data_IF_652998957939
#
_entry.id   IF_652998957939
#
_cell.length_a   1.000
_cell.length_b   1.000
_cell.length_c   1.000
_cell.angle_alpha   90.00
_cell.angle_beta   90.00
_cell.angle_gamma   90.00
#
_symmetry.space_group_name_H-M   'P 1'
#
loop_
_entity.id
_entity.type
_entity.pdbx_description
1 polymer ?
#
# COMPACT_ATOMS: atom_id res chain seq x y z
N UNK A 1 19.12 30.64 14.13
CA UNK A 1 20.42 30.08 14.39
C UNK A 1 21.07 28.48 13.25
N UNK A 2 22.30 28.77 12.87
CA UNK A 2 22.82 28.10 11.83
C UNK A 2 24.09 27.25 12.79
N UNK A 3 23.29 26.01 13.01
CA UNK A 3 24.15 24.89 13.83
C UNK A 3 24.85 23.73 12.61
N UNK A 4 26.49 23.87 12.98
CA UNK A 4 27.37 22.81 11.74
C UNK A 4 26.67 21.18 12.28
N UNK A 5 25.82 20.99 11.25
CA UNK A 5 25.20 19.77 11.18
C UNK A 5 26.56 18.86 11.57
N UNK A 6 27.71 18.10 11.13
CA UNK A 6 28.60 17.91 11.72
C UNK A 6 29.30 17.27 13.06
N UNK A 7 29.16 18.71 13.39
CA UNK A 7 29.74 18.77 15.02
C UNK A 7 28.72 18.14 15.92
N UNK A 8 26.86 18.31 15.82
CA UNK A 8 26.13 17.91 16.18
C UNK A 8 25.99 16.12 16.12
N UNK A 9 26.51 15.93 14.64
CA UNK A 9 26.46 14.45 14.92
C UNK A 9 27.35 13.52 15.46
N UNK A 10 28.82 14.31 15.42
CA UNK A 10 30.02 13.61 16.38
C UNK A 10 29.21 13.18 17.65
N UNK A 11 28.87 14.64 18.14
CA UNK A 11 28.62 14.35 19.33
C UNK A 11 27.60 13.77 19.48
N UNK A 12 26.36 13.12 18.93
CA UNK A 12 25.49 12.56 19.47
C UNK A 12 25.74 10.95 19.15
N UNK A 13 27.13 10.77 18.34
CA UNK A 13 27.74 9.42 18.08
C UNK A 13 28.28 9.07 19.12
N UNK A 14 28.97 10.07 20.24
CA UNK A 14 30.06 9.93 21.05
C UNK A 14 29.23 9.93 22.67
N UNK A 15 27.96 9.95 22.34
CA UNK A 15 26.93 9.92 23.25
C UNK A 15 25.86 8.43 23.29
N UNK A 16 25.98 8.28 22.60
CA UNK A 16 25.39 6.56 22.03
C UNK A 16 23.75 7.35 21.44
N UNK A 17 23.56 8.87 20.87
CA UNK A 17 22.30 9.05 21.10
C UNK A 17 21.72 8.82 19.72
N UNK A 18 20.50 7.83 19.27
CA UNK A 18 19.90 7.69 18.59
C UNK A 18 17.98 8.98 18.24
N UNK A 19 17.92 9.01 17.61
CA UNK A 19 16.64 9.93 17.10
C UNK A 19 15.99 8.26 17.14
N UNK A 20 14.88 8.70 17.86
CA UNK A 20 13.45 7.89 18.06
C UNK A 20 12.69 8.25 16.44
N UNK A 21 13.35 7.57 15.44
CA UNK A 21 12.38 7.99 13.73
C UNK A 21 12.12 6.38 13.75
N UNK A 22 11.16 6.07 13.61
CA UNK A 22 10.27 4.91 12.58
C UNK A 22 11.14 4.27 11.71
N UNK A 23 11.08 3.00 11.24
CA UNK A 23 12.45 2.78 10.33
C UNK A 23 11.09 2.42 8.98
N UNK A 24 11.26 3.07 7.87
CA UNK A 24 10.95 3.07 6.73
C UNK A 24 10.21 1.02 6.48
N UNK A 25 8.94 1.11 6.47
CA UNK A 25 8.60 -0.57 6.66
C UNK A 25 9.25 -0.73 5.23
N UNK A 26 10.14 -1.77 4.40
CA UNK A 26 10.49 -1.93 2.73
C UNK A 26 9.13 -2.23 2.33
N UNK A 27 8.79 -2.33 1.27
CA UNK A 27 7.96 -2.70 0.17
C UNK A 27 7.93 -3.94 0.02
N UNK A 28 6.98 -4.91 -0.20
CA UNK A 28 6.73 -6.52 -0.96
C UNK A 28 6.02 -5.98 -1.29
N UNK A 29 6.47 -6.30 -2.96
CA UNK A 29 5.21 -6.75 -3.69
C UNK A 29 4.57 -7.57 -3.49
N UNK A 30 3.07 -7.67 -3.72
CA UNK A 30 2.33 -8.34 -3.25
C UNK A 30 2.31 -9.98 -4.19
N UNK A 31 2.42 -11.02 -3.75
CA UNK A 31 2.42 -12.23 -4.60
C UNK A 31 1.16 -11.84 -5.36
N UNK A 32 1.40 -11.62 -6.86
CA UNK A 32 -0.07 -11.34 -7.79
C UNK A 32 -0.23 -12.58 -7.95
N UNK A 33 -1.13 -13.64 -7.66
CA UNK A 33 -2.12 -15.03 -7.96
C UNK A 33 -1.81 -14.85 -9.08
N UNK A 34 -2.71 -16.49 -9.81
CA UNK A 34 -3.15 -16.61 -10.66
C UNK A 34 -4.15 -15.23 -11.16
N UNK A 35 -3.89 -14.41 -12.51
CA UNK A 35 -5.13 -14.00 -12.70
C UNK A 35 -6.52 -14.40 -13.79
N UNK A 36 -7.21 -14.71 -13.28
CA UNK A 36 -8.40 -15.45 -13.75
C UNK A 36 -8.19 -14.53 -15.55
N UNK A 37 -8.99 -15.84 -16.21
CA UNK A 37 -9.42 -15.14 -17.82
C UNK A 37 -10.11 -13.94 -17.87
N UNK A 38 -9.73 -12.80 -18.44
CA UNK A 38 -10.52 -11.99 -19.17
C UNK A 38 -11.52 -12.21 -20.04
N UNK A 39 -13.10 -13.03 -19.00
CA UNK A 39 -13.93 -13.84 -20.48
C UNK A 39 -14.95 -12.22 -20.80
N UNK A 40 -15.17 -11.40 -20.13
CA UNK A 40 -16.04 -9.91 -20.84
C UNK A 40 -15.23 -9.84 -21.97
N UNK A 41 -13.71 -9.15 -22.07
CA UNK A 41 -12.97 -8.52 -22.80
C UNK A 41 -13.64 -7.45 -23.48
N UNK A 42 -14.40 -6.14 -22.66
CA UNK A 42 -14.93 -5.19 -22.96
C UNK A 42 -16.45 -5.54 -23.78
N UNK A 43 -16.78 -6.50 -23.47
CA UNK A 43 -18.41 -6.66 -24.35
C UNK A 43 -19.36 -6.58 -23.73
N UNK A 44 -19.53 -5.29 -23.48
CA UNK A 44 -20.65 -4.55 -22.50
C UNK A 44 -22.14 -5.38 -23.08
N UNK A 45 -22.59 -5.48 -24.22
CA UNK A 45 -23.51 -5.88 -25.14
C UNK A 45 -24.54 -6.90 -24.35
N UNK A 46 -25.72 -7.37 -24.07
CA UNK A 46 -26.43 -8.79 -23.97
C UNK A 46 -27.93 -8.53 -25.14
N UNK A 47 -27.70 -9.63 -25.26
CA UNK A 47 -29.05 -10.08 -26.20
C UNK A 47 -30.17 -10.33 -25.15
N UNK A 48 -29.97 -10.50 -24.21
CA UNK A 48 -31.30 -10.47 -23.17
C UNK A 48 -30.86 -9.88 -21.34
N UNK A 49 -31.71 -9.20 -21.26
CA UNK A 49 -31.62 -8.51 -19.93
C UNK A 49 -31.00 -10.20 -19.06
N UNK A 50 -29.68 -9.36 -18.00
CA UNK A 50 -29.27 -10.34 -16.92
C UNK A 50 -28.10 -11.31 -17.61
N UNK A 51 -28.17 -11.20 -18.91
CA UNK A 51 -26.88 -12.34 -19.10
C UNK A 51 -25.57 -11.86 -19.15
N UNK A 52 -25.54 -10.87 -18.50
CA UNK A 52 -24.44 -10.44 -17.69
C UNK A 52 -24.08 -9.40 -16.70
N UNK A 53 -23.69 -10.50 -15.93
CA UNK A 53 -23.53 -9.87 -14.33
C UNK A 53 -22.34 -9.29 -14.27
N UNK A 54 -21.91 -7.71 -13.74
CA UNK A 54 -20.70 -7.55 -13.50
C UNK A 54 -20.87 -7.15 -12.06
N UNK A 55 -19.49 -7.77 -11.14
CA UNK A 55 -19.35 -7.05 -10.01
C UNK A 55 -18.04 -7.19 -9.57
N UNK A 56 -17.93 -5.62 -8.81
CA UNK A 56 -16.84 -5.14 -8.76
C UNK A 56 -16.38 -5.17 -7.19
N UNK A 57 -15.16 -5.70 -6.73
CA UNK A 57 -14.95 -5.75 -5.51
C UNK A 57 -14.29 -4.66 -4.69
N UNK A 58 -14.86 -3.81 -4.28
CA UNK A 58 -14.35 -2.83 -3.61
C UNK A 58 -13.67 -3.13 -1.51
N UNK A 59 -12.48 -2.71 -2.07
CA UNK A 59 -11.54 -2.18 -0.65
C UNK A 59 -12.14 -1.59 0.16
N UNK A 60 -12.46 -1.95 1.86
CA UNK A 60 -12.77 -0.32 2.74
C UNK A 60 -12.06 -0.79 3.89
N UNK A 61 -11.06 0.41 4.16
CA UNK A 61 -10.13 0.30 5.55
C UNK A 61 -11.44 -0.05 6.33
N UNK A 62 -11.31 -1.18 7.23
CA UNK A 62 -12.07 -0.88 8.51
C UNK A 62 -11.30 -0.99 9.56
N UNK A 63 -11.45 -0.17 10.46
CA UNK A 63 -10.58 0.08 12.16
C UNK A 63 -10.75 -1.11 13.21
N UNK A 64 -11.74 -1.74 13.01
CA UNK A 64 -11.99 -2.19 14.32
C UNK A 64 -12.75 -4.29 13.66
N UNK A 65 -12.77 -4.30 12.26
CA UNK A 65 -12.84 -5.61 12.63
C UNK A 65 -14.32 -6.20 12.30
N UNK A 66 -15.07 -4.41 12.49
CA UNK A 66 -16.55 -4.48 11.88
C UNK A 66 -17.04 -3.47 10.89
N UNK A 67 -17.82 -4.53 9.81
CA UNK A 67 -18.21 -3.27 8.93
C UNK A 67 -19.77 -3.35 9.74
#
# INVERSE_FOLDING_TARGET
>A
MSWNKKKVQRIMGLLGLKAKVRSKKPYRPQTVGEASDNILNREFTAGKPADKWLTDVTEFKCTDGKL
#
